data_IF_335745148421
#
_entry.id   IF_335745148421
#
_cell.length_a   1.000
_cell.length_b   1.000
_cell.length_c   1.000
_cell.angle_alpha   90.00
_cell.angle_beta   90.00
_cell.angle_gamma   90.00
#
_symmetry.space_group_name_H-M   'P 1'
#
loop_
_entity.id
_entity.type
_entity.pdbx_description
1 polymer ?
#
# COMPACT_ATOMS: atom_id res chain seq x y z
N UNK A 1 10.54 4.60 -19.80
CA UNK A 1 10.65 2.89 -19.58
C UNK A 1 9.26 2.95 -19.25
N UNK A 2 8.90 1.41 -19.13
CA UNK A 2 7.47 1.29 -19.07
C UNK A 2 7.57 0.19 -17.52
N UNK A 3 6.47 0.26 -16.73
CA UNK A 3 5.81 -0.50 -15.52
C UNK A 3 6.42 -1.99 -16.49
N UNK A 4 7.71 -3.07 -15.23
CA UNK A 4 7.99 -3.80 -15.57
C UNK A 4 7.40 -5.40 -15.12
N UNK A 5 6.43 -4.98 -14.66
CA UNK A 5 5.35 -6.48 -14.11
C UNK A 5 3.78 -6.00 -15.08
N UNK A 6 3.71 -7.55 -14.94
CA UNK A 6 2.23 -7.94 -16.31
C UNK A 6 0.87 -8.31 -15.38
N UNK A 7 1.00 -9.18 -14.56
CA UNK A 7 -0.18 -9.37 -13.99
C UNK A 7 0.11 -8.96 -12.26
N UNK A 8 -0.82 -7.58 -12.40
CA UNK A 8 -0.76 -6.88 -11.03
C UNK A 8 -1.99 -7.40 -10.35
N UNK A 9 -2.22 -7.51 -8.96
CA UNK A 9 -2.92 -7.67 -8.22
C UNK A 9 -3.27 -6.11 -7.04
N UNK A 10 -3.68 -5.57 -7.37
CA UNK A 10 -4.34 -3.67 -6.49
C UNK A 10 -5.49 -4.54 -5.77
N UNK A 11 -5.27 -4.28 -4.09
CA UNK A 11 -5.64 -4.18 -2.92
C UNK A 11 -5.77 -2.80 -2.87
N UNK A 12 -7.11 -2.13 -2.56
CA UNK A 12 -8.05 -1.25 -2.03
C UNK A 12 -8.18 -0.45 -3.38
N UNK A 13 -8.68 -1.14 -4.77
CA UNK A 13 -8.65 -0.61 -5.89
C UNK A 13 -10.20 0.38 -6.33
N UNK A 14 -11.11 0.11 -5.62
CA UNK A 14 -12.77 0.42 -5.37
C UNK A 14 -12.83 2.05 -5.49
N UNK A 15 -11.44 2.69 -4.80
CA UNK A 15 -11.23 4.44 -5.32
C UNK A 15 -10.26 4.78 -4.80
N UNK A 16 -9.87 6.68 -5.23
CA UNK A 16 -8.81 6.99 -4.39
C UNK A 16 -7.66 6.69 -5.27
N UNK A 17 -6.25 6.35 -4.41
CA UNK A 17 -4.71 5.94 -4.80
C UNK A 17 -4.99 4.65 -5.44
N UNK A 18 -5.63 3.64 -4.98
CA UNK A 18 -5.36 2.47 -5.56
C UNK A 18 -6.84 2.00 -6.81
N UNK A 19 -7.11 2.85 -6.83
CA UNK A 19 -8.11 2.75 -8.13
C UNK A 19 -7.46 3.29 -9.36
N UNK A 20 -6.70 4.93 -9.06
CA UNK A 20 -5.86 5.50 -9.78
C UNK A 20 -4.62 4.56 -10.39
N UNK A 21 -3.84 3.98 -9.56
CA UNK A 21 -3.08 2.89 -9.65
C UNK A 21 -3.19 1.66 -11.42
N UNK A 22 -4.54 1.37 -10.08
CA UNK A 22 -5.19 0.06 -11.59
C UNK A 22 -5.30 0.89 -12.98
N UNK A 23 -5.80 1.90 -12.80
CA UNK A 23 -6.38 2.53 -14.17
C UNK A 23 -5.05 2.87 -14.62
N UNK A 24 -3.98 2.96 -14.37
CA UNK A 24 -2.24 3.64 -14.92
C UNK A 24 -1.98 2.52 -15.13
N UNK A 25 -1.75 1.25 -14.33
CA UNK A 25 -1.06 0.24 -14.77
C UNK A 25 -2.04 -0.47 -15.99
N UNK A 26 -3.21 -0.53 -16.36
CA UNK A 26 -4.45 -0.85 -17.48
C UNK A 26 -3.63 -0.05 -18.97
N UNK A 27 -3.65 1.12 -18.69
CA UNK A 27 -3.03 2.07 -19.68
C UNK A 27 -1.79 1.55 -19.76
N UNK A 28 -0.95 0.65 -18.93
CA UNK A 28 0.85 0.62 -19.60
C UNK A 28 0.72 -1.10 -19.87
N UNK A 29 -0.63 -1.38 -20.00
CA UNK A 29 -0.50 -2.92 -20.53
C UNK A 29 -0.36 -3.91 -19.63
N UNK A 30 -0.51 -3.47 -18.49
CA UNK A 30 -0.88 -4.64 -17.73
C UNK A 30 -2.14 -5.16 -17.00
N UNK A 31 -2.32 -6.83 -17.03
CA UNK A 31 -3.47 -7.44 -16.33
C UNK A 31 -3.82 -6.95 -15.02
N UNK A 32 -4.82 -5.85 -14.90
CA UNK A 32 -4.92 -5.88 -13.21
C UNK A 32 -5.75 -6.44 -12.85
N UNK A 33 -5.74 -7.24 -11.30
CA UNK A 33 -6.70 -8.09 -10.66
C UNK A 33 -7.38 -7.11 -9.55
N UNK A 34 -8.35 -6.16 -9.53
CA UNK A 34 -8.95 -5.26 -8.57
C UNK A 34 -9.41 -6.03 -7.56
N UNK A 35 -9.12 -5.38 -6.28
CA UNK A 35 -9.63 -6.13 -5.15
C UNK A 35 -10.44 -4.62 -4.25
N UNK A 36 -10.89 -5.31 -3.79
CA UNK A 36 -12.29 -4.34 -2.80
C UNK A 36 -13.52 -4.98 -2.00
N UNK A 37 -14.17 -3.81 -1.24
CA UNK A 37 -14.97 -4.76 -0.72
C UNK A 37 -16.26 -4.21 -1.24
N UNK A 38 -16.08 -3.06 -2.72
CA UNK A 38 -17.33 -2.16 -3.45
C UNK A 38 -17.60 -3.38 -4.54
N UNK A 39 -18.43 -4.15 -4.56
CA UNK A 39 -18.73 -4.69 -5.64
C UNK A 39 -19.35 -3.63 -6.85
N UNK A 40 -19.81 -3.15 -6.78
CA UNK A 40 -20.18 -2.16 -8.52
C UNK A 40 -19.07 -1.22 -9.00
N UNK A 41 -18.31 -0.75 -7.72
CA UNK A 41 -16.82 -0.46 -8.03
C UNK A 41 -16.26 -1.73 -9.04
N UNK A 42 -16.23 -2.58 -8.56
CA UNK A 42 -14.81 -3.48 -8.87
C UNK A 42 -15.63 -3.80 -10.87
N UNK A 43 -17.06 -3.81 -10.67
CA UNK A 43 -17.84 -4.32 -11.91
C UNK A 43 -17.86 -3.22 -12.54
N UNK A 44 -17.90 -1.92 -12.50
CA UNK A 44 -17.49 -0.80 -13.38
C UNK A 44 -16.12 -0.79 -13.80
N UNK A 45 -15.10 -1.18 -12.81
CA UNK A 45 -14.01 -1.69 -13.56
C UNK A 45 -13.51 -2.01 -14.50
N UNK A 46 -14.17 -3.59 -14.22
CA UNK A 46 -13.69 -4.52 -15.32
C UNK A 46 -14.55 -4.25 -16.71
N UNK A 47 -15.51 -3.08 -16.46
CA UNK A 47 -16.55 -2.79 -17.84
C UNK A 47 -15.89 -1.82 -18.60
N UNK A 48 -14.83 -0.86 -17.50
CA UNK A 48 -14.98 0.13 -18.16
C UNK A 48 -13.22 -0.36 -18.93
N UNK A 49 -12.44 -1.71 -18.98
CA UNK A 49 -11.46 -1.81 -19.42
C UNK A 49 -11.31 -3.12 -20.03
N UNK A 50 -12.57 -3.83 -20.07
CA UNK A 50 -12.03 -5.54 -20.73
C UNK A 50 -12.04 -6.31 -19.90
N UNK A 51 -12.51 -7.61 -20.31
CA UNK A 51 -11.96 -8.70 -19.33
C UNK A 51 -10.55 -9.01 -19.62
N UNK A 52 -9.89 -9.05 -20.60
CA UNK A 52 -8.58 -9.21 -21.18
C UNK A 52 -7.71 -8.70 -20.38
N UNK A 53 -8.11 -7.48 -20.22
CA UNK A 53 -7.23 -6.22 -19.60
C UNK A 53 -7.67 -6.18 -17.73
N UNK A 54 -8.91 -6.20 -17.04
CA UNK A 54 -8.83 -6.40 -16.23
C UNK A 54 -9.69 -7.38 -15.40
N UNK A 55 -9.46 -8.09 -14.41
CA UNK A 55 -10.42 -9.00 -13.69
C UNK A 55 -10.87 -8.42 -12.37
N UNK A 56 -11.67 -8.69 -11.12
CA UNK A 56 -12.22 -8.53 -9.96
C UNK A 56 -12.54 -9.23 -9.09
N UNK A 57 -11.64 -9.28 -7.77
CA UNK A 57 -12.37 -10.48 -6.80
C UNK A 57 -12.80 -9.23 -5.54
N UNK A 58 -14.02 -9.42 -5.18
CA UNK A 58 -14.54 -8.62 -3.72
C UNK A 58 -14.32 -9.57 -2.50
N UNK A 59 -13.35 -8.69 -1.78
CA UNK A 59 -12.70 -9.09 -0.55
C UNK A 59 -12.17 -8.03 0.46
N UNK A 60 -12.64 -8.59 1.44
CA UNK A 60 -12.15 -8.00 2.91
C UNK A 60 -11.18 -8.23 3.60
N UNK A 61 -10.31 -7.63 3.39
CA UNK A 61 -8.55 -7.70 4.13
C UNK A 61 -9.06 -7.69 5.11
N UNK A 62 -9.62 -7.37 6.20
CA UNK A 62 -9.47 -7.29 7.40
C UNK A 62 -10.26 -8.68 8.04
N UNK A 63 -11.04 -9.39 7.26
CA UNK A 63 -11.28 -10.91 7.81
C UNK A 63 -9.61 -11.66 7.49
N UNK A 64 -8.78 -11.29 8.50
CA UNK A 64 -7.55 -12.09 8.47
C UNK A 64 -7.47 -13.86 8.39
N UNK A 65 -8.67 -14.41 8.95
CA UNK A 65 -8.89 -15.65 9.04
C UNK A 65 -9.30 -16.53 7.49
N UNK A 66 -9.46 -15.39 6.75
CA UNK A 66 -10.18 -16.15 5.06
C UNK A 66 -8.77 -15.41 4.31
N UNK A 67 -7.64 -14.65 4.29
CA UNK A 67 -6.61 -14.39 3.67
C UNK A 67 -6.18 -15.17 3.03
N UNK A 68 -5.57 -16.69 4.22
CA UNK A 68 -5.32 -17.94 2.64
C UNK A 68 -5.76 -18.38 1.94
N UNK A 69 -7.53 -18.66 2.13
CA UNK A 69 -7.94 -19.12 1.06
C UNK A 69 -8.52 -18.26 -0.32
N UNK A 70 -8.10 -16.75 0.14
CA UNK A 70 -8.07 -15.74 -1.01
C UNK A 70 -6.85 -15.93 -1.43
N UNK A 71 -5.66 -16.11 -0.66
CA UNK A 71 -4.44 -16.22 -1.55
C UNK A 71 -4.58 -17.56 -3.04
N UNK A 72 -4.99 -18.47 -1.75
CA UNK A 72 -4.63 -19.61 -2.81
C UNK A 72 -5.77 -19.52 -4.16
N UNK A 73 -6.98 -18.96 -3.95
CA UNK A 73 -8.41 -18.56 -4.83
C UNK A 73 -7.42 -17.79 -6.39
N UNK A 74 -6.69 -17.31 -5.57
CA UNK A 74 -6.17 -16.04 -6.57
C UNK A 74 -5.08 -16.46 -7.40
N UNK A 75 -4.09 -17.50 -6.74
CA UNK A 75 -3.12 -17.78 -7.32
C UNK A 75 -3.30 -18.73 -8.59
N UNK A 76 -4.38 -19.69 -7.77
CA UNK A 76 -5.06 -20.49 -8.84
C UNK A 76 -5.41 -20.05 -10.28
N UNK A 77 -6.28 -19.06 -10.18
CA UNK A 77 -6.80 -18.17 -11.48
C UNK A 77 -5.75 -17.61 -12.06
N UNK A 78 -5.15 -17.18 -11.48
CA UNK A 78 -3.78 -16.15 -11.78
C UNK A 78 -2.44 -17.03 -11.61
N UNK A 79 -2.04 -17.61 -12.09
CA UNK A 79 -0.44 -18.50 -11.96
C UNK A 79 0.62 -17.49 -12.43
N UNK A 80 0.39 -16.70 -13.65
CA UNK A 80 0.97 -15.44 -13.97
C UNK A 80 1.29 -14.18 -12.97
N UNK A 81 0.60 -14.26 -11.88
CA UNK A 81 0.46 -12.65 -11.03
C UNK A 81 2.21 -12.72 -10.35
N UNK A 82 2.62 -11.64 -10.83
CA UNK A 82 3.74 -10.99 -10.61
C UNK A 82 4.39 -10.16 -9.72
N UNK A 83 3.15 -9.14 -9.34
CA UNK A 83 3.36 -8.07 -8.32
C UNK A 83 1.99 -8.03 -7.47
N UNK A 84 1.59 -7.58 -6.61
CA UNK A 84 0.91 -6.98 -5.20
C UNK A 84 0.79 -5.67 -4.75
N UNK A 85 0.07 -4.79 -5.23
CA UNK A 85 0.10 -3.70 -4.39
C UNK A 85 -0.84 -3.48 -3.52
N UNK A 86 -0.09 -3.61 -2.08
CA UNK A 86 -0.88 -3.57 -1.33
C UNK A 86 -0.85 -1.76 -0.43
N UNK A 87 -2.48 -1.39 -1.21
CA UNK A 87 -2.55 0.05 -0.85
C UNK A 87 -3.68 0.18 -0.07
N UNK A 88 -4.71 -0.41 0.40
CA UNK A 88 -5.68 -0.68 1.74
C UNK A 88 -5.49 0.18 2.43
N UNK A 89 -6.13 1.19 3.19
CA UNK A 89 -5.50 1.98 4.92
C UNK A 89 -7.16 2.81 4.67
N UNK A 90 -7.14 3.11 6.01
CA UNK A 90 -8.26 3.94 6.85
C UNK A 90 -7.40 4.88 7.73
N UNK A 91 -8.36 5.67 7.78
CA UNK A 91 -7.40 7.36 8.41
C UNK A 91 -8.97 7.61 9.63
N UNK A 92 -8.30 7.63 11.54
CA UNK A 92 -9.54 8.18 11.99
C UNK A 92 -8.35 9.21 13.36
N UNK A 93 -9.75 10.07 13.29
CA UNK A 93 -9.03 10.82 14.34
C UNK A 93 -8.57 10.29 15.71
N UNK A 94 -7.57 10.88 16.98
CA UNK A 94 -7.85 9.91 18.02
C UNK A 94 -7.19 11.23 18.68
N UNK A 95 -8.09 11.90 20.04
CA UNK A 95 -7.84 12.88 20.85
C UNK A 95 -7.98 12.37 22.38
N UNK A 96 -6.90 12.24 22.74
CA UNK A 96 -6.21 11.80 24.03
C UNK A 96 -6.77 12.94 25.03
N UNK A 97 -6.32 14.20 24.74
CA UNK A 97 -7.27 15.40 25.69
C UNK A 97 -8.48 15.24 26.39
N UNK A 98 -9.54 14.14 25.79
CA UNK A 98 -10.95 13.45 26.08
C UNK A 98 -10.97 11.94 25.70
N UNK A 99 -10.24 11.11 26.55
CA UNK A 99 -9.92 9.85 26.48
C UNK A 99 -11.19 9.07 26.96
N UNK A 100 -11.93 9.45 27.49
CA UNK A 100 -13.60 8.60 27.66
C UNK A 100 -14.25 8.58 26.25
N UNK A 101 -13.81 9.59 25.01
CA UNK A 101 -14.64 9.57 23.87
C UNK A 101 -13.80 8.77 22.72
N UNK A 102 -12.72 7.80 23.00
CA UNK A 102 -11.93 7.12 21.98
C UNK A 102 -12.39 5.72 22.12
N UNK A 103 -13.16 5.12 20.92
CA UNK A 103 -13.43 3.77 20.98
C UNK A 103 -12.47 3.09 20.18
N UNK A 104 -11.90 2.17 21.08
CA UNK A 104 -10.63 1.21 21.11
C UNK A 104 -11.27 0.35 19.96
N UNK A 105 -12.92 -0.01 19.70
CA UNK A 105 -12.83 -0.68 18.03
C UNK A 105 -12.36 -0.49 17.06
N UNK A 106 -12.63 1.19 17.02
CA UNK A 106 -11.88 1.75 15.75
C UNK A 106 -10.69 1.59 15.70
N UNK A 107 -9.94 1.92 16.82
CA UNK A 107 -8.47 1.92 16.85
C UNK A 107 -7.90 0.53 16.27
N UNK A 108 -8.32 -0.86 16.41
CA UNK A 108 -8.09 -1.88 16.25
C UNK A 108 -8.76 -2.40 15.18
N UNK A 109 -9.65 -1.37 14.29
CA UNK A 109 -9.91 -1.65 12.95
C UNK A 109 -9.16 -0.92 12.31
N UNK A 110 -8.38 0.29 12.82
CA UNK A 110 -7.84 1.10 11.90
C UNK A 110 -5.93 0.29 11.97
N UNK A 111 -5.29 -0.07 12.54
CA UNK A 111 -4.38 -1.27 12.95
C UNK A 111 -4.54 -2.72 12.19
N UNK A 112 -6.01 -3.29 12.33
CA UNK A 112 -6.07 -4.16 11.23
C UNK A 112 -5.82 -3.97 9.64
N UNK A 113 -6.53 -2.71 9.36
CA UNK A 113 -6.97 -2.45 8.10
C UNK A 113 -5.08 -2.13 7.51
N UNK A 114 -4.71 -1.36 8.36
CA UNK A 114 -3.58 -0.80 8.11
C UNK A 114 -2.29 -1.64 8.37
N UNK A 115 -1.64 -2.56 9.09
CA UNK A 115 -0.65 -3.20 9.59
C UNK A 115 -0.89 -4.64 9.43
N UNK A 116 -1.73 -5.27 9.76
CA UNK A 116 -2.04 -6.58 10.48
C UNK A 116 -2.39 -7.31 8.80
N UNK A 117 -3.25 -6.87 8.27
CA UNK A 117 -3.98 -7.35 6.84
C UNK A 117 -2.77 -7.32 6.21
N UNK A 118 -2.31 -6.12 5.90
CA UNK A 118 -0.82 -6.51 5.11
C UNK A 118 0.53 -7.50 5.54
N UNK A 119 0.63 -7.42 6.86
CA UNK A 119 1.36 -8.33 7.49
C UNK A 119 1.03 -9.84 6.84
N UNK A 120 -0.38 -10.12 6.83
CA UNK A 120 -1.38 -11.41 6.54
C UNK A 120 -1.03 -11.48 5.10
N UNK A 121 -1.27 -10.77 4.68
CA UNK A 121 -0.93 -11.33 2.96
C UNK A 121 0.57 -10.84 2.38
N UNK A 122 0.98 -10.68 2.97
CA UNK A 122 2.59 -10.36 2.83
C UNK A 122 2.99 -12.13 3.13
N UNK A 123 2.37 -12.71 4.27
CA UNK A 123 3.09 -13.62 4.77
C UNK A 123 2.35 -15.00 3.43
N UNK A 124 1.58 -15.09 2.94
CA UNK A 124 0.37 -15.51 2.07
C UNK A 124 1.12 -15.93 1.09
N UNK A 125 1.12 -14.87 0.61
CA UNK A 125 1.24 -14.32 -0.98
C UNK A 125 2.63 -14.48 -1.20
N UNK A 126 3.78 -14.38 -0.49
CA UNK A 126 5.55 -14.44 -0.27
C UNK A 126 6.19 -15.89 -0.96
N UNK A 127 5.38 -16.94 -0.53
CA UNK A 127 6.03 -18.25 -1.14
C UNK A 127 5.39 -18.38 -2.38
N UNK A 128 4.75 -17.90 -3.18
CA UNK A 128 3.91 -17.93 -4.24
C UNK A 128 4.85 -16.49 -4.94
N UNK A 129 5.53 -15.76 -4.77
CA UNK A 129 6.32 -14.51 -5.48
C UNK A 129 7.67 -15.37 -5.70
N UNK A 130 8.01 -16.31 -4.39
CA UNK A 130 9.12 -16.53 -4.48
C UNK A 130 9.66 -17.52 -5.25
N UNK A 131 8.82 -18.45 -5.73
CA UNK A 131 8.88 -19.40 -6.81
C UNK A 131 8.90 -19.45 -8.13
N UNK A 132 8.27 -17.76 -8.35
CA UNK A 132 8.63 -17.40 -9.44
C UNK A 132 9.60 -17.55 -10.28
N UNK A 133 9.93 -17.78 -11.56
CA UNK A 133 11.21 -17.74 -12.38
C UNK A 133 11.75 -16.33 -13.12
N UNK A 134 10.19 -15.32 -12.93
CA UNK A 134 11.00 -14.24 -13.15
C UNK A 134 10.55 -13.28 -12.02
N UNK A 135 11.30 -12.07 -11.90
CA UNK A 135 11.28 -10.76 -10.76
C UNK A 135 10.15 -10.66 -9.91
N UNK A 136 9.53 -10.67 -9.08
CA UNK A 136 8.01 -10.28 -8.72
C UNK A 136 8.17 -9.10 -7.50
N UNK A 137 7.02 -8.47 -7.14
CA UNK A 137 7.45 -7.42 -5.91
C UNK A 137 6.63 -7.39 -5.53
N UNK A 138 6.15 -6.71 -4.08
CA UNK A 138 5.93 -6.53 -3.17
C UNK A 138 5.44 -4.82 -2.91
N UNK A 139 4.64 -4.23 -3.22
CA UNK A 139 4.49 -2.62 -3.34
C UNK A 139 3.31 -2.34 -2.29
N UNK A 140 3.48 -1.53 -0.99
CA UNK A 140 2.75 -0.79 -0.04
C UNK A 140 2.53 0.32 -0.16
N UNK A 141 1.54 0.66 0.08
CA UNK A 141 1.19 1.97 -0.15
C UNK A 141 0.84 2.49 1.44
N UNK A 142 2.40 3.41 1.97
CA UNK A 142 2.62 3.94 3.30
C UNK A 142 1.92 5.31 3.72
N UNK A 143 2.76 6.07 4.14
CA UNK A 143 2.39 7.86 4.29
C UNK A 143 3.75 8.22 4.89
N UNK A 144 3.83 9.51 4.13
CA UNK A 144 4.48 10.69 4.93
C UNK A 144 4.56 10.50 6.13
N UNK A 145 3.29 10.80 7.22
CA UNK A 145 3.11 10.21 7.90
C UNK A 145 3.34 9.01 8.71
N UNK A 146 3.89 8.05 7.95
CA UNK A 146 5.11 6.98 8.65
C UNK A 146 6.45 7.85 9.30
N UNK A 147 6.56 8.33 8.59
CA UNK A 147 8.03 9.43 8.97
C UNK A 147 7.88 10.56 9.77
N UNK A 148 7.10 11.29 9.55
CA UNK A 148 6.98 12.62 10.55
C UNK A 148 5.01 12.84 11.01
N UNK A 149 4.67 12.19 12.32
CA UNK A 149 3.10 12.34 12.69
C UNK A 149 2.74 13.79 12.96
N UNK A 150 1.22 13.52 12.46
CA UNK A 150 0.26 15.10 12.75
C UNK A 150 -0.34 14.02 14.48
N UNK A 151 -0.83 15.05 14.96
CA UNK A 151 -1.08 15.54 16.26
C UNK A 151 -3.03 14.77 16.13
N UNK A 152 -3.52 14.61 15.34
CA UNK A 152 -5.01 14.64 14.94
C UNK A 152 -5.19 13.15 14.68
N UNK A 153 -4.27 12.37 14.06
CA UNK A 153 -4.52 10.91 13.95
C UNK A 153 -3.08 10.17 13.97
N UNK A 154 -3.50 10.32 16.04
CA UNK A 154 -1.84 9.20 16.16
C UNK A 154 -2.03 7.38 15.97
N UNK A 155 -2.82 7.14 15.63
CA UNK A 155 -3.09 5.92 15.90
C UNK A 155 -2.93 5.39 14.23
N UNK A 156 -3.37 5.94 13.38
CA UNK A 156 -3.11 6.12 11.84
C UNK A 156 -1.49 5.90 11.40
N UNK A 157 -0.96 7.20 12.27
CA UNK A 157 0.83 7.59 12.24
C UNK A 157 1.21 6.44 12.93
N UNK A 158 1.42 6.09 13.63
CA UNK A 158 1.54 4.76 14.64
C UNK A 158 1.24 3.40 13.16
N UNK A 159 0.31 3.19 13.28
CA UNK A 159 0.24 1.92 12.10
C UNK A 159 1.15 1.71 10.75
N UNK A 160 1.10 3.00 9.81
CA UNK A 160 2.00 3.56 8.81
C UNK A 160 3.16 3.52 9.57
N UNK A 161 3.96 3.82 10.67
CA UNK A 161 5.15 4.13 10.81
C UNK A 161 5.74 2.39 11.30
N UNK A 162 4.82 1.83 11.68
CA UNK A 162 4.93 0.25 11.83
C UNK A 162 5.15 -0.68 10.77
N UNK A 163 4.76 -0.11 9.68
CA UNK A 163 3.98 -1.07 8.27
C UNK A 163 5.81 -0.69 7.92
N UNK A 164 5.91 0.65 7.94
CA UNK A 164 7.32 0.92 7.17
C UNK A 164 8.55 0.63 7.72
N UNK A 165 8.73 0.39 9.01
CA UNK A 165 9.74 -0.38 9.61
C UNK A 165 9.56 -1.97 9.26
N UNK A 166 8.29 -2.48 9.12
CA UNK A 166 8.16 -3.93 8.58
C UNK A 166 9.03 -4.11 6.87
N UNK A 167 8.89 -2.76 6.58
CA UNK A 167 9.32 -2.97 4.84
C UNK A 167 10.86 -2.84 4.68
N UNK A 168 11.58 -2.55 5.77
CA UNK A 168 13.29 -2.26 5.91
C UNK A 168 13.78 -3.49 6.01
N UNK A 169 12.93 -4.17 7.65
CA UNK A 169 13.48 -5.59 7.77
C UNK A 169 12.90 -6.60 6.38
N UNK A 170 11.80 -6.63 5.40
CA UNK A 170 11.15 -7.20 4.57
C UNK A 170 12.83 -7.14 3.58
N UNK A 171 12.89 -5.73 3.22
CA UNK A 171 13.86 -5.71 1.85
C UNK A 171 15.48 -6.43 2.58
N UNK A 172 15.91 -6.09 3.82
CA UNK A 172 17.03 -7.10 4.01
C UNK A 172 17.08 -8.56 4.02
N UNK A 173 15.53 -9.04 4.63
CA UNK A 173 15.12 -10.38 4.30
C UNK A 173 15.07 -10.84 3.45
N UNK A 174 14.78 -10.47 1.96
CA UNK A 174 14.75 -10.72 0.70
C UNK A 174 15.43 -10.24 -0.32
N UNK A 175 17.15 -9.75 0.39
CA UNK A 175 17.59 -9.07 -0.57
C UNK A 175 18.07 -10.09 -1.40
N UNK A 176 17.77 -11.50 -1.27
CA UNK A 176 18.42 -13.00 -1.93
C UNK A 176 17.33 -13.24 -2.92
N UNK A 177 16.46 -12.68 -2.38
CA UNK A 177 15.20 -13.16 -3.58
C UNK A 177 14.74 -12.46 -5.06
N UNK A 178 13.90 -12.95 -5.54
CA UNK A 178 13.60 -12.39 -6.90
C UNK A 178 12.67 -11.21 -6.75
N UNK A 179 12.22 -11.09 -4.79
CA UNK A 179 11.06 -10.17 -5.11
C UNK A 179 11.64 -9.37 -4.42
N UNK A 180 11.08 -7.92 -5.18
CA UNK A 180 11.47 -6.67 -5.09
C UNK A 180 10.46 -5.61 -3.77
N UNK A 181 10.73 -5.51 -2.69
CA UNK A 181 9.87 -4.84 -1.89
C UNK A 181 9.88 -3.24 -2.07
N UNK A 182 9.05 -2.82 -2.39
CA UNK A 182 8.95 -1.12 -2.97
C UNK A 182 7.54 -0.24 -1.87
N UNK A 183 7.43 0.23 -1.39
CA UNK A 183 7.30 1.58 -0.66
C UNK A 183 6.85 2.79 -1.06
N UNK A 184 5.88 3.26 -1.55
CA UNK A 184 4.79 4.44 -1.94
C UNK A 184 4.62 5.14 -0.43
N UNK A 185 5.05 6.38 -1.06
CA UNK A 185 4.86 7.41 0.42
C UNK A 185 4.10 8.66 0.09
N UNK A 186 2.64 8.84 0.21
CA UNK A 186 2.04 10.02 -0.30
C UNK A 186 1.91 10.76 1.01
N UNK A 187 1.69 12.12 0.32
CA UNK A 187 1.76 13.15 1.35
C UNK A 187 -0.12 13.05 1.70
N UNK A 188 -0.85 14.10 2.24
CA UNK A 188 -2.49 14.23 1.97
C UNK A 188 -2.65 14.16 0.50
N UNK A 189 -3.78 13.41 -0.12
CA UNK A 189 -4.17 13.16 -1.38
C UNK A 189 -5.38 13.53 -1.24
N UNK A 190 -5.82 14.18 -2.41
CA UNK A 190 -7.70 14.47 -2.67
C UNK A 190 -8.13 13.27 -2.85
N UNK A 191 -8.63 12.67 -2.17
CA UNK A 191 -9.32 11.52 -1.77
C UNK A 191 -10.38 10.89 -1.29
N UNK A 192 -10.93 9.98 -1.06
CA UNK A 192 -12.11 9.98 -0.27
C UNK A 192 -11.99 9.51 1.30
N UNK A 193 -10.65 9.44 1.32
CA UNK A 193 -9.90 9.30 2.61
C UNK A 193 -10.20 10.37 3.86
N UNK A 194 -10.28 11.14 3.30
CA UNK A 194 -10.43 12.60 4.25
C UNK A 194 -11.65 13.24 3.87
N UNK A 195 -12.58 12.61 2.89
CA UNK A 195 -14.19 12.96 2.94
C UNK A 195 -15.02 12.77 4.64
N UNK A 196 -16.13 13.75 4.39
CA UNK A 196 -17.25 14.40 5.64
C UNK A 196 -17.47 12.62 6.24
N UNK A 197 -17.90 11.84 5.05
CA UNK A 197 -18.29 10.25 5.10
C UNK A 197 -17.19 9.78 6.44
N UNK A 198 -16.17 9.53 6.29
CA UNK A 198 -14.71 8.95 6.92
C UNK A 198 -14.32 9.83 8.25
N UNK A 199 -14.17 10.85 7.75
CA UNK A 199 -13.66 12.09 9.14
C UNK A 199 -14.42 13.23 9.12
N UNK A 200 -16.04 12.87 9.66
CA UNK A 200 -17.30 14.16 9.73
C UNK A 200 -16.33 15.46 10.58
N UNK A 201 -15.00 15.35 11.41
CA UNK A 201 -14.47 16.37 12.12
C UNK A 201 -13.68 17.48 10.58
N UNK A 202 -13.32 16.96 9.79
CA UNK A 202 -12.72 17.71 8.87
C UNK A 202 -13.28 18.43 7.67
N UNK A 203 -14.01 19.81 8.04
CA UNK A 203 -14.27 20.20 6.92
C UNK A 203 -13.71 20.24 5.59
N UNK A 204 -14.48 20.30 4.38
CA UNK A 204 -13.82 19.83 3.37
C UNK A 204 -12.58 18.89 2.90
N UNK A 205 -12.67 18.05 4.28
CA UNK A 205 -11.57 16.91 3.72
C UNK A 205 -11.11 16.72 2.82
N UNK A 206 -11.92 16.02 1.21
CA UNK A 206 -12.01 15.91 0.26
C UNK A 206 -11.07 16.28 -0.81
N UNK A 207 -10.90 17.64 0.14
CA UNK A 207 -10.03 18.98 -0.84
C UNK A 207 -8.77 19.24 -0.37
N UNK A 208 -8.22 18.13 0.72
CA UNK A 208 -7.01 18.78 1.59
C UNK A 208 -6.38 17.68 0.63
N UNK A 209 -4.94 18.53 0.61
CA UNK A 209 -3.55 17.98 0.20
C UNK A 209 -3.45 18.27 -1.72
N UNK A 210 -2.79 17.38 -1.65
CA UNK A 210 -2.20 17.20 -3.32
C UNK A 210 -3.54 16.72 -4.35
N UNK A 211 -3.52 17.12 -5.06
CA UNK A 211 -4.52 16.57 -6.51
C UNK A 211 -4.17 15.33 -6.66
N UNK A 212 -4.88 14.30 -6.99
CA UNK A 212 -4.70 12.75 -7.27
C UNK A 212 -4.19 12.79 -8.51
N UNK A 213 -4.46 13.42 -9.66
CA UNK A 213 -3.89 13.34 -10.50
C UNK A 213 -2.09 14.18 -10.93
N UNK A 214 -2.01 15.06 -9.91
CA UNK A 214 -0.30 15.08 -9.34
C UNK A 214 0.38 13.68 -8.95
N UNK A 215 -0.25 13.72 -8.40
CA UNK A 215 0.38 12.56 -7.40
C UNK A 215 0.47 11.26 -8.26
N UNK A 216 -0.45 11.25 -9.16
CA UNK A 216 -0.35 9.91 -9.99
C UNK A 216 1.19 10.09 -10.79
N UNK A 217 0.98 11.56 -11.30
CA UNK A 217 1.97 11.78 -12.40
C UNK A 217 3.61 11.39 -11.39
N UNK A 218 3.73 12.05 -10.30
CA UNK A 218 5.04 12.06 -9.52
C UNK A 218 5.38 10.19 -8.92
N UNK A 219 4.27 10.01 -8.60
CA UNK A 219 4.25 8.11 -8.12
C UNK A 219 4.87 7.46 -9.20
N UNK A 220 3.39 7.45 -10.39
CA UNK A 220 4.15 6.79 -11.87
C UNK A 220 5.42 6.90 -12.07
N UNK A 221 6.30 8.01 -12.26
CA UNK A 221 7.64 8.15 -12.46
C UNK A 221 8.58 7.13 -11.45
N UNK A 222 8.47 7.65 -10.54
CA UNK A 222 9.34 6.66 -9.60
C UNK A 222 9.04 5.13 -9.73
N UNK A 223 7.67 4.71 -9.94
CA UNK A 223 7.61 2.89 -9.73
C UNK A 223 8.10 2.68 -11.54
N UNK A 224 7.78 3.45 -12.64
CA UNK A 224 8.29 3.25 -13.71
C UNK A 224 10.17 2.94 -13.93
N UNK A 225 10.71 3.91 -13.09
CA UNK A 225 12.10 4.01 -12.86
C UNK A 225 12.75 2.62 -11.85
N UNK A 226 11.73 2.17 -11.46
CA UNK A 226 11.91 1.25 -10.77
C UNK A 226 12.80 1.61 -9.18
N UNK A 227 12.65 2.64 -8.65
CA UNK A 227 12.90 2.82 -7.46
C UNK A 227 12.00 1.88 -6.33
N UNK A 228 12.37 1.59 -4.90
CA UNK A 228 12.45 1.30 -4.28
C UNK A 228 11.09 1.99 -2.92
N UNK A 229 11.43 3.17 -3.23
CA UNK A 229 10.84 4.22 -2.05
C UNK A 229 10.46 5.36 -3.10
N UNK A 230 9.61 5.66 -2.93
CA UNK A 230 8.49 6.81 -3.86
C UNK A 230 7.98 7.50 -2.88
N UNK A 231 8.94 8.40 -2.69
CA UNK A 231 8.10 9.60 -1.33
C UNK A 231 7.71 10.90 -2.83
N UNK A 232 6.63 10.95 -2.32
CA UNK A 232 6.09 11.65 -3.53
C UNK A 232 5.69 13.46 -2.62
N UNK A 233 5.81 14.62 -3.14
CA UNK A 233 5.76 15.84 -3.16
C UNK A 233 5.88 16.33 -2.16
N UNK A 234 5.56 16.41 -1.16
CA UNK A 234 6.23 16.86 0.00
C UNK A 234 7.25 16.24 1.24
N UNK A 235 7.07 14.94 0.70
CA UNK A 235 7.27 13.79 1.65
C UNK A 235 8.48 13.77 1.12
N UNK A 236 9.17 14.50 0.16
CA UNK A 236 10.48 14.14 -0.27
C UNK A 236 11.52 15.04 0.51
N UNK A 237 10.88 16.12 1.04
CA UNK A 237 11.33 17.07 2.11
C UNK A 237 12.22 16.68 3.46
N UNK A 238 11.19 15.26 3.83
CA UNK A 238 11.24 14.40 5.19
C UNK A 238 11.99 13.12 4.59
N UNK A 239 12.48 12.82 3.28
CA UNK A 239 13.24 11.72 2.82
C UNK A 239 14.75 11.88 2.98
N UNK A 240 15.27 12.87 3.13
CA UNK A 240 16.80 13.36 3.65
C UNK A 240 17.12 12.46 4.95
N UNK A 241 16.08 12.94 6.20
CA UNK A 241 16.44 12.18 7.64
C UNK A 241 15.89 10.77 7.48
N UNK A 242 15.21 10.41 6.34
CA UNK A 242 14.74 8.63 6.43
C UNK A 242 16.39 7.95 6.01
N UNK A 243 16.95 8.49 4.86
CA UNK A 243 18.15 8.43 4.06
C UNK A 243 19.15 8.24 5.09
N UNK A 244 19.47 8.97 6.02
CA UNK A 244 20.63 8.79 7.17
C UNK A 244 20.18 7.90 8.40
N UNK A 245 18.69 7.58 8.53
CA UNK A 245 18.11 6.37 9.80
C UNK A 245 18.16 5.14 8.83
N UNK A 246 18.41 4.99 7.36
CA UNK A 246 18.48 3.77 6.59
C UNK A 246 20.33 3.13 6.63
N UNK A 247 21.02 4.63 6.89
CA UNK A 247 22.64 4.26 6.54
C UNK A 247 23.24 3.20 7.97
N UNK A 248 22.18 4.35 8.77
CA UNK A 248 22.80 3.57 10.28
C UNK A 248 22.34 2.59 10.57
N UNK A 249 20.58 1.66 10.16
CA UNK A 249 20.14 0.59 10.22
C UNK A 249 20.83 -0.34 9.51
N UNK A 250 21.10 -0.45 7.84
CA UNK A 250 22.41 -0.96 7.50
C UNK A 250 23.63 -1.32 8.24
N UNK A 251 24.64 -0.17 8.79
CA UNK A 251 25.45 -0.60 9.03
C UNK A 251 25.57 -1.37 10.37
N UNK A 252 24.09 -1.67 11.38
CA UNK A 252 23.88 -2.22 12.65
C UNK A 252 23.61 -3.99 11.91
N UNK A 253 22.35 -4.28 10.75
CA UNK A 253 22.76 -5.29 10.10
C UNK A 253 24.12 -5.82 9.87
N UNK A 254 24.66 -4.67 9.30
CA UNK A 254 26.09 -5.58 8.34
C UNK A 254 27.10 -5.97 10.13
N UNK A 255 26.98 -5.12 10.97
CA UNK A 255 27.69 -5.58 12.58
C UNK A 255 27.05 -6.73 12.70
N UNK A 256 25.59 -7.03 12.91
CA UNK A 256 25.13 -8.07 13.38
C UNK A 256 25.24 -9.40 12.84
N UNK A 257 25.62 -9.04 11.49
CA UNK A 257 25.83 -10.55 10.62
C UNK A 257 27.04 -10.44 10.32
N UNK A 258 28.45 -10.47 11.27
CA UNK A 258 29.28 -10.91 11.77
C UNK A 258 30.18 -10.79 10.03
N UNK A 259 29.75 -9.57 9.51
CA UNK A 259 30.66 -9.19 8.37
C UNK A 259 31.18 -10.27 7.43
N UNK A 260 30.32 -11.13 7.05
CA UNK A 260 29.99 -11.89 5.46
C UNK A 260 29.72 -11.39 4.42
#
# INVERSE_FOLDING_TARGET
MSFPYKTVLVLGSTSGIGLAIAEKLVENGSHVIAVGRRKENLESFVSKHGKDKASSIQFDITNLSSIPSFVEAVIKEHPTLDSIIINSGIQRSLNFTHPQSIDLSVVDSELTTNYLSPLHLTKAFLPFLQSQSSPTSLIFTTSGLALTPIVRCGNYCASKAAMHHLILVLREQLKESNVKVVEILPPAVQTELHDAKHQPDMKDGGKIGMPLEEFMAECWEGLVEGKEDVPVGMVRMQWGWEEERRKRFGGMVKAMSGGK
#
